data_IF_506744874670
#
_entry.id   IF_506744874670
#
_cell.length_a   1.000
_cell.length_b   1.000
_cell.length_c   1.000
_cell.angle_alpha   90.00
_cell.angle_beta   90.00
_cell.angle_gamma   90.00
#
_symmetry.space_group_name_H-M   'P 1'
#
loop_
_entity.id
_entity.type
_entity.pdbx_description
1 polymer ?
#
# COMPACT_ATOMS: atom_id res chain seq x y z
N UNK A 1 41.11 51.15 -1.21
CA UNK A 1 39.86 51.10 -0.43
C UNK A 1 39.67 50.28 0.07
N UNK A 2 40.15 49.29 1.59
CA UNK A 2 39.56 47.93 1.59
C UNK A 2 38.55 48.75 2.16
N UNK A 3 36.92 47.62 1.97
CA UNK A 3 35.85 47.82 3.10
C UNK A 3 35.98 47.00 4.04
N UNK A 4 36.17 47.51 5.52
CA UNK A 4 36.32 47.17 6.88
C UNK A 4 34.76 46.27 6.88
N UNK A 5 34.54 45.01 6.71
CA UNK A 5 33.51 44.56 7.27
C UNK A 5 32.97 44.77 8.36
N UNK A 6 31.78 45.75 9.00
CA UNK A 6 31.68 45.59 10.58
C UNK A 6 31.05 44.48 10.79
N UNK A 7 31.48 43.69 11.63
CA UNK A 7 31.20 42.05 12.26
C UNK A 7 29.83 42.00 13.47
N UNK A 8 28.78 43.22 12.89
CA UNK A 8 28.06 43.36 14.24
C UNK A 8 26.79 41.99 13.75
N UNK A 9 26.54 41.34 12.78
CA UNK A 9 25.95 40.97 12.29
C UNK A 9 26.75 39.79 11.28
N UNK A 10 26.20 38.74 11.14
CA UNK A 10 27.01 37.73 10.45
C UNK A 10 26.04 36.54 9.95
N UNK A 11 25.57 35.39 8.84
CA UNK A 11 24.54 34.76 8.03
C UNK A 11 25.41 33.51 9.10
N UNK A 12 24.40 32.76 9.08
CA UNK A 12 24.23 31.46 10.04
C UNK A 12 25.27 30.51 9.06
N UNK A 13 25.75 30.80 8.15
CA UNK A 13 26.63 29.79 6.75
C UNK A 13 27.89 30.56 6.96
N UNK A 14 28.32 31.58 7.40
CA UNK A 14 29.51 32.37 7.41
C UNK A 14 30.11 32.25 8.86
N UNK A 15 29.16 32.27 9.64
CA UNK A 15 29.54 31.62 11.20
C UNK A 15 29.68 30.62 11.41
N UNK A 16 29.50 29.54 10.37
CA UNK A 16 30.25 28.36 10.35
C UNK A 16 32.19 27.64 10.90
N UNK A 17 31.87 27.25 12.21
CA UNK A 17 33.49 27.10 12.24
C UNK A 17 34.17 28.11 12.83
N UNK A 18 33.31 29.20 13.94
CA UNK A 18 33.52 30.68 14.38
C UNK A 18 32.67 29.66 16.15
N UNK A 19 33.81 30.08 17.21
CA UNK A 19 33.05 30.16 17.97
C UNK A 19 33.68 32.00 18.75
N UNK A 20 32.20 32.10 19.44
CA UNK A 20 31.95 33.36 20.06
C UNK A 20 31.89 33.24 21.64
N UNK A 21 31.80 34.25 22.16
CA UNK A 21 31.07 34.44 24.00
C UNK A 21 29.47 34.48 24.16
N UNK A 22 28.96 34.57 22.95
CA UNK A 22 27.84 34.91 22.94
C UNK A 22 26.97 34.73 21.57
N UNK A 23 26.26 33.74 21.39
CA UNK A 23 25.18 34.24 19.93
C UNK A 23 24.15 34.88 20.32
N UNK A 24 23.28 35.10 19.46
CA UNK A 24 22.23 35.81 19.30
C UNK A 24 21.92 35.68 18.03
N UNK A 25 20.38 34.72 17.89
CA UNK A 25 19.80 34.15 16.59
C UNK A 25 18.47 35.00 16.10
N UNK A 26 18.06 35.62 15.46
CA UNK A 26 16.89 35.73 14.59
C UNK A 26 16.33 34.66 13.89
N UNK A 27 15.10 33.96 14.32
CA UNK A 27 15.00 32.71 13.98
C UNK A 27 13.36 32.84 13.12
N UNK A 28 13.28 32.26 12.00
CA UNK A 28 11.92 32.58 11.59
C UNK A 28 10.90 31.06 11.07
N UNK A 29 10.04 31.13 10.53
CA UNK A 29 9.68 30.08 9.69
C UNK A 29 9.91 29.27 8.80
N UNK A 30 11.12 30.03 8.28
CA UNK A 30 12.10 29.95 6.77
C UNK A 30 13.20 29.23 6.97
N UNK A 31 13.83 29.16 7.99
CA UNK A 31 14.73 28.68 8.53
C UNK A 31 14.85 27.13 8.86
N UNK A 32 15.89 26.75 8.47
CA UNK A 32 15.94 24.75 7.97
C UNK A 32 16.53 24.97 9.72
N UNK A 33 16.31 23.11 10.13
CA UNK A 33 16.64 23.04 11.70
C UNK A 33 18.15 22.74 11.27
N UNK A 34 18.93 22.47 10.22
CA UNK A 34 20.56 22.65 10.54
C UNK A 34 21.30 24.16 10.54
N UNK A 35 20.52 24.84 9.90
CA UNK A 35 20.89 26.45 9.92
C UNK A 35 20.62 26.85 11.43
N UNK A 36 19.50 26.91 12.33
CA UNK A 36 19.51 27.00 13.42
C UNK A 36 20.04 26.04 14.26
N UNK A 37 20.66 25.17 14.16
CA UNK A 37 21.51 24.09 14.98
C UNK A 37 22.59 24.77 15.12
N UNK A 38 23.42 25.02 14.04
CA UNK A 38 25.12 25.69 13.37
C UNK A 38 24.98 26.99 14.34
N UNK A 39 23.38 27.88 13.84
CA UNK A 39 23.43 29.08 14.51
C UNK A 39 23.48 29.27 16.59
N UNK A 40 22.25 28.18 16.66
CA UNK A 40 22.56 28.20 18.28
C UNK A 40 23.97 27.42 18.89
N UNK A 41 24.88 26.86 18.30
CA UNK A 41 25.71 26.24 18.62
C UNK A 41 27.42 26.57 18.79
N UNK A 42 27.31 28.63 18.12
CA UNK A 42 28.42 29.02 18.16
C UNK A 42 29.04 30.13 19.29
N UNK A 43 28.00 29.78 20.01
CA UNK A 43 27.94 30.80 21.65
C UNK A 43 28.81 30.12 22.90
N UNK A 44 29.66 30.35 23.31
CA UNK A 44 30.48 29.42 24.10
C UNK A 44 29.05 29.50 25.50
N UNK A 45 29.47 30.59 26.25
CA UNK A 45 28.76 31.17 27.27
C UNK A 45 27.35 31.08 27.50
N UNK A 46 26.60 31.42 26.01
CA UNK A 46 24.99 31.89 25.94
C UNK A 46 24.96 31.96 24.73
N UNK A 47 23.85 31.29 23.98
CA UNK A 47 23.36 30.90 22.89
C UNK A 47 21.53 31.28 23.07
N UNK A 48 21.54 33.02 22.86
CA UNK A 48 19.73 33.56 22.72
C UNK A 48 19.06 33.47 20.94
N UNK A 49 17.69 32.94 21.19
CA UNK A 49 17.53 32.98 20.34
C UNK A 49 15.75 33.89 19.86
N UNK A 50 16.25 34.87 19.12
CA UNK A 50 14.77 35.47 19.00
C UNK A 50 13.88 35.05 17.88
N UNK A 51 12.78 34.69 18.12
CA UNK A 51 11.69 34.29 16.97
C UNK A 51 10.64 34.82 16.74
N UNK A 52 10.95 35.18 15.48
CA UNK A 52 10.17 36.14 14.70
C UNK A 52 8.80 35.00 14.45
N UNK A 53 7.60 35.99 15.19
CA UNK A 53 6.30 35.49 14.45
C UNK A 53 5.10 36.51 14.37
N UNK A 54 6.20 37.25 13.74
CA UNK A 54 5.31 38.60 13.00
C UNK A 54 5.47 38.16 11.65
N UNK A 55 4.26 38.35 11.31
CA UNK A 55 3.77 38.48 9.51
C UNK A 55 4.45 39.91 8.81
N UNK A 56 4.90 39.29 7.68
CA UNK A 56 5.27 40.75 6.49
C UNK A 56 3.53 41.49 6.69
N UNK A 57 3.43 43.09 6.60
CA UNK A 57 2.29 43.44 6.34
C UNK A 57 1.82 43.20 5.66
N UNK A 58 0.35 42.81 6.29
CA UNK A 58 -1.49 42.94 5.64
C UNK A 58 -1.23 43.78 4.39
N UNK A 59 -0.61 44.58 4.19
CA UNK A 59 -0.84 45.42 3.00
C UNK A 59 -0.58 44.93 1.48
N UNK A 60 0.40 43.73 1.57
CA UNK A 60 0.83 43.36 0.34
C UNK A 60 0.48 41.77 -0.24
N UNK A 61 -0.35 40.79 0.68
CA UNK A 61 -1.00 39.67 0.35
C UNK A 61 -1.69 39.02 1.33
N UNK A 62 -3.09 38.60 0.54
CA UNK A 62 -4.41 38.17 0.63
C UNK A 62 -4.13 37.18 1.55
N UNK A 63 -5.11 36.85 2.67
CA UNK A 63 -4.81 35.57 3.51
C UNK A 63 -4.99 34.09 2.73
N UNK A 64 -3.75 33.46 2.81
CA UNK A 64 -3.52 32.02 2.51
C UNK A 64 -4.22 30.98 3.07
N UNK A 65 -4.79 30.27 3.04
CA UNK A 65 -5.94 28.87 3.61
C UNK A 65 -4.65 28.26 4.38
N UNK A 66 -4.58 28.13 5.24
CA UNK A 66 -3.21 27.34 6.28
C UNK A 66 -2.34 28.38 7.50
N UNK A 67 -2.49 29.51 7.03
CA UNK A 67 -2.21 30.49 8.12
C UNK A 67 -3.00 29.97 9.67
N UNK A 68 -1.64 29.35 10.45
CA UNK A 68 -2.09 29.01 11.87
C UNK A 68 -1.79 30.54 12.52
N UNK A 69 -3.17 30.83 13.33
CA UNK A 69 -3.70 32.29 13.48
C UNK A 69 -3.50 32.33 14.40
N UNK A 70 -2.48 31.67 15.12
CA UNK A 70 -1.78 31.40 16.27
C UNK A 70 -0.11 30.68 16.43
N UNK A 71 0.17 31.45 15.53
CA UNK A 71 1.83 31.17 15.88
C UNK A 71 2.88 31.92 17.10
N UNK A 72 2.90 30.48 17.86
CA UNK A 72 4.27 31.11 19.02
C UNK A 72 5.20 30.65 18.68
N UNK A 73 6.19 31.61 18.97
CA UNK A 73 7.78 31.17 19.35
C UNK A 73 7.65 29.32 19.23
N UNK A 74 7.17 28.98 19.99
CA UNK A 74 7.48 27.89 20.33
C UNK A 74 6.49 26.66 18.58
N UNK A 75 5.66 27.47 18.32
CA UNK A 75 5.34 26.64 17.23
C UNK A 75 6.32 26.66 16.06
N UNK A 76 6.51 28.12 15.67
CA UNK A 76 7.54 28.04 14.78
C UNK A 76 9.14 27.55 15.22
N UNK A 77 9.72 27.29 15.84
CA UNK A 77 10.61 26.69 16.55
C UNK A 77 10.50 24.57 16.04
N UNK A 78 8.95 24.74 16.57
CA UNK A 78 8.88 23.46 16.12
C UNK A 78 9.14 23.30 14.34
N UNK A 79 8.37 24.01 13.74
CA UNK A 79 8.62 23.91 12.43
C UNK A 79 9.42 23.96 11.98
N UNK A 80 11.05 24.74 12.59
CA UNK A 80 12.12 25.15 12.07
C UNK A 80 12.69 23.45 12.59
N UNK A 81 12.27 23.07 13.47
CA UNK A 81 13.16 21.54 13.53
C UNK A 81 12.63 20.38 12.69
N UNK A 82 11.42 20.17 12.45
CA UNK A 82 10.74 19.82 11.43
C UNK A 82 11.37 19.94 9.78
N UNK A 83 11.96 21.39 9.48
CA UNK A 83 12.31 22.02 8.07
C UNK A 83 13.64 21.42 8.02
N UNK A 84 13.90 20.27 7.01
CA UNK A 84 14.91 19.25 7.07
C UNK A 84 15.41 20.14 5.84
N UNK A 85 16.80 20.82 5.72
CA UNK A 85 17.22 21.62 4.53
C UNK A 85 18.31 21.10 3.61
N UNK A 86 18.34 19.87 3.93
CA UNK A 86 19.40 18.60 2.85
C UNK A 86 18.15 18.54 1.44
N UNK A 87 18.62 18.78 0.89
CA UNK A 87 18.15 18.44 -0.58
C UNK A 87 18.46 17.04 -0.71
N UNK A 88 17.84 15.72 -1.05
CA UNK A 88 17.51 14.61 -0.90
C UNK A 88 19.00 14.25 -2.17
N UNK A 89 19.77 13.93 -1.95
CA UNK A 89 21.46 13.38 -2.21
C UNK A 89 20.76 12.72 -3.53
N UNK A 90 21.41 13.11 -5.34
CA UNK A 90 21.55 12.47 -6.00
C UNK A 90 20.81 11.21 -6.16
N UNK A 91 21.67 10.30 -5.64
CA UNK A 91 21.85 8.89 -4.94
C UNK A 91 20.27 8.71 -4.03
N UNK A 92 19.82 9.32 -3.05
CA UNK A 92 18.75 9.12 -2.70
C UNK A 92 17.33 9.64 -3.70
N UNK A 93 17.16 10.52 -4.41
CA UNK A 93 16.23 10.91 -5.60
C UNK A 93 16.83 9.68 -6.82
N UNK A 94 17.77 9.27 -7.10
CA UNK A 94 17.76 8.08 -7.75
C UNK A 94 17.30 6.96 -7.16
N UNK A 95 17.45 6.73 -5.52
CA UNK A 95 16.61 5.43 -5.34
C UNK A 95 15.05 5.61 -4.74
N UNK A 96 14.61 7.07 -4.59
CA UNK A 96 13.35 7.07 -4.09
C UNK A 96 12.61 6.94 -5.64
N UNK A 97 13.33 7.17 -6.76
CA UNK A 97 12.33 6.81 -8.32
C UNK A 97 12.77 5.94 -8.59
N UNK A 98 13.58 4.78 -8.04
CA UNK A 98 13.61 3.71 -8.75
C UNK A 98 12.58 2.70 -7.28
N UNK A 99 12.53 3.17 -6.53
CA UNK A 99 11.63 2.94 -5.74
C UNK A 99 9.73 2.69 -5.87
N UNK A 100 9.50 4.17 -6.72
CA UNK A 100 8.50 4.42 -6.94
C UNK A 100 8.91 4.05 -8.13
N UNK A 101 9.10 3.72 -9.63
CA UNK A 101 9.19 2.97 -10.83
C UNK A 101 8.85 1.22 -10.51
N UNK A 102 9.54 1.26 -9.14
CA UNK A 102 9.50 -0.63 -9.23
C UNK A 102 8.27 -0.97 -8.24
N UNK A 103 7.56 -0.04 -7.98
CA UNK A 103 6.49 -0.47 -7.06
C UNK A 103 5.20 -1.29 -7.36
N UNK A 104 4.84 -2.14 -6.78
CA UNK A 104 3.75 -2.96 -7.05
C UNK A 104 2.28 -1.93 -7.36
N UNK A 105 2.28 -0.79 -7.22
CA UNK A 105 1.36 -0.09 -7.57
C UNK A 105 1.40 -0.10 -9.27
N UNK A 106 2.41 0.26 -9.72
CA UNK A 106 2.92 0.62 -10.70
C UNK A 106 2.99 -0.82 -12.02
N UNK A 107 3.75 -1.68 -11.06
CA UNK A 107 3.93 -3.01 -11.83
C UNK A 107 2.41 -3.87 -12.07
N UNK A 108 1.40 -3.68 -10.71
CA UNK A 108 0.21 -4.08 -11.10
C UNK A 108 -0.55 -3.39 -12.06
N UNK A 109 -0.49 -1.97 -12.25
CA UNK A 109 -0.98 -1.13 -13.15
C UNK A 109 -0.42 -1.99 -15.23
N UNK A 110 0.54 -2.02 -15.21
CA UNK A 110 1.36 -2.33 -15.89
C UNK A 110 0.63 -4.19 -16.60
N UNK A 111 0.66 -4.88 -15.86
CA UNK A 111 0.33 -6.38 -15.42
C UNK A 111 -1.33 -6.06 -15.74
N UNK A 112 -2.30 -5.07 -15.47
CA UNK A 112 -3.77 -4.85 -15.83
C UNK A 112 -3.73 -4.92 -17.06
N UNK A 113 -3.02 -3.68 -17.83
CA UNK A 113 -3.16 -3.22 -19.23
C UNK A 113 -2.87 -4.34 -20.49
N UNK A 114 -1.66 -5.07 -20.05
CA UNK A 114 -1.24 -6.09 -20.28
C UNK A 114 -2.77 -7.16 -20.67
N UNK A 115 -2.74 -7.78 -19.63
CA UNK A 115 -4.16 -8.42 -19.32
C UNK A 115 -5.27 -7.96 -19.86
N UNK A 116 -6.07 -6.80 -19.89
CA UNK A 116 -6.82 -6.52 -20.73
C UNK A 116 -6.62 -6.81 -22.23
N UNK A 117 -5.31 -6.31 -22.64
CA UNK A 117 -5.42 -6.17 -24.16
C UNK A 117 -4.97 -7.97 -24.73
N UNK A 118 -4.53 -8.36 -23.85
CA UNK A 118 -3.89 -10.27 -24.29
C UNK A 118 -5.22 -10.95 -23.96
N UNK A 119 -6.27 -10.49 -23.07
CA UNK A 119 -7.69 -11.46 -23.00
C UNK A 119 -8.92 -10.68 -24.02
N UNK A 120 -8.43 -9.67 -24.54
CA UNK A 120 -9.92 -9.02 -25.36
C UNK A 120 -10.53 -9.67 -26.26
N UNK A 121 -9.69 -10.24 -26.95
CA UNK A 121 -10.27 -11.59 -27.89
C UNK A 121 -11.09 -12.72 -27.85
N UNK A 122 -10.41 -13.09 -26.39
CA UNK A 122 -10.99 -14.34 -25.82
C UNK A 122 -12.48 -13.74 -25.19
N UNK A 123 -12.56 -12.26 -24.63
CA UNK A 123 -13.73 -12.07 -23.23
C UNK A 123 -14.68 -11.72 -24.64
N UNK A 124 -14.26 -10.98 -25.96
CA UNK A 124 -15.02 -10.66 -26.99
C UNK A 124 -16.13 -11.14 -27.45
N UNK A 125 -15.08 -13.15 -27.70
CA UNK A 125 -15.49 -14.47 -28.30
C UNK A 125 -16.62 -14.88 -27.38
N UNK A 126 -16.32 -14.77 -25.99
CA UNK A 126 -17.25 -15.29 -25.23
C UNK A 126 -18.31 -14.52 -24.88
N UNK A 127 -18.19 -13.29 -25.13
CA UNK A 127 -19.42 -12.07 -25.02
C UNK A 127 -20.81 -12.69 -26.07
N UNK A 128 -19.91 -12.90 -27.11
CA UNK A 128 -20.79 -13.23 -28.98
C UNK A 128 -21.46 -14.67 -28.77
N UNK A 129 -20.86 -15.49 -27.90
CA UNK A 129 -21.43 -16.89 -27.44
C UNK A 129 -22.19 -16.96 -26.22
N UNK A 130 -22.54 -15.83 -25.45
CA UNK A 130 -23.44 -15.54 -23.76
C UNK A 130 -25.01 -15.92 -24.75
N UNK A 131 -25.14 -16.08 -25.65
CA UNK A 131 -26.46 -16.08 -26.30
C UNK A 131 -27.14 -14.45 -26.04
N UNK A 132 -26.57 -13.44 -26.33
CA UNK A 132 -27.20 -11.98 -26.64
C UNK A 132 -27.36 -12.14 -27.95
N UNK A 133 -27.68 -11.20 -28.32
CA UNK A 133 -28.19 -10.88 -30.09
C UNK A 133 -26.36 -10.47 -30.65
N UNK A 134 -26.22 -10.32 -31.70
CA UNK A 134 -25.29 -10.32 -32.43
C UNK A 134 -24.99 -8.63 -32.07
N UNK A 135 -26.43 -7.98 -32.25
CA UNK A 135 -26.44 -6.35 -32.14
C UNK A 135 -26.14 -6.31 -30.63
N UNK A 136 -26.70 -6.83 -29.90
CA UNK A 136 -26.50 -6.65 -28.24
C UNK A 136 -25.10 -6.73 -27.58
N UNK A 137 -24.65 -7.86 -28.17
CA UNK A 137 -23.08 -8.36 -28.40
C UNK A 137 -22.24 -6.87 -28.49
N UNK A 138 -22.16 -6.91 -29.92
CA UNK A 138 -21.39 -5.75 -30.17
C UNK A 138 -21.28 -4.73 -29.64
N UNK A 139 -22.59 -3.97 -29.34
CA UNK A 139 -22.80 -2.92 -28.03
C UNK A 139 -22.20 -2.90 -26.80
N UNK A 140 -22.20 -4.53 -26.69
CA UNK A 140 -21.45 -4.62 -24.95
C UNK A 140 -19.59 -4.73 -25.04
N UNK A 141 -19.59 -5.07 -26.49
CA UNK A 141 -17.99 -5.13 -26.99
C UNK A 141 -17.04 -3.64 -27.17
N UNK A 142 -18.43 -2.83 -27.44
CA UNK A 142 -18.08 -1.24 -28.14
C UNK A 142 -18.09 0.04 -26.64
N UNK A 143 -18.82 -0.90 -25.50
CA UNK A 143 -18.99 -0.09 -24.85
C UNK A 143 -17.88 0.37 -23.85
N UNK A 144 -18.11 1.55 -23.03
CA UNK A 144 -16.84 2.07 -21.98
C UNK A 144 -16.23 1.12 -20.77
N UNK A 145 -18.01 0.35 -20.69
CA UNK A 145 -17.56 -0.52 -19.66
C UNK A 145 -17.32 -1.96 -19.91
N UNK A 146 -16.69 -2.03 -21.21
CA UNK A 146 -16.27 -3.68 -21.30
C UNK A 146 -14.73 -3.80 -20.40
N UNK A 147 -13.94 -2.98 -20.34
CA UNK A 147 -12.44 -2.97 -19.47
C UNK A 147 -13.59 -3.22 -18.13
N UNK A 148 -14.06 -2.60 -17.00
CA UNK A 148 -14.35 -3.17 -15.71
C UNK A 148 -15.16 -4.55 -15.92
N UNK A 149 -16.02 -4.81 -16.85
CA UNK A 149 -16.66 -6.02 -17.61
C UNK A 149 -15.59 -7.39 -17.51
N UNK A 150 -14.08 -7.27 -18.69
CA UNK A 150 -13.41 -7.77 -18.57
C UNK A 150 -12.57 -8.43 -17.12
N UNK A 151 -12.63 -6.93 -16.25
CA UNK A 151 -11.44 -7.23 -15.51
C UNK A 151 -11.89 -7.74 -14.51
N UNK A 152 -13.82 -8.14 -13.88
CA UNK A 152 -14.06 -8.46 -13.01
C UNK A 152 -14.56 -10.41 -13.67
N UNK A 153 -14.61 -10.24 -15.10
CA UNK A 153 -14.43 -11.66 -15.63
C UNK A 153 -13.19 -12.46 -14.85
N UNK A 154 -11.97 -11.91 -15.53
CA UNK A 154 -10.80 -12.51 -15.15
C UNK A 154 -10.43 -12.51 -13.74
N UNK A 155 -11.06 -11.72 -12.80
CA UNK A 155 -10.80 -11.84 -11.23
C UNK A 155 -12.14 -12.91 -10.69
N UNK A 156 -13.22 -13.16 -11.68
CA UNK A 156 -13.92 -14.21 -11.25
C UNK A 156 -12.92 -15.95 -11.37
N UNK A 157 -12.57 -15.97 -12.60
CA UNK A 157 -11.67 -16.86 -13.31
C UNK A 157 -10.38 -16.86 -12.18
N UNK A 158 -9.81 -16.17 -12.22
CA UNK A 158 -8.95 -16.46 -11.20
C UNK A 158 -9.48 -16.63 -9.61
N UNK A 159 -10.45 -16.53 -9.25
CA UNK A 159 -11.29 -17.12 -8.22
C UNK A 159 -11.77 -18.67 -8.29
N UNK A 160 -11.59 -19.27 -9.50
CA UNK A 160 -12.30 -20.97 -9.57
C UNK A 160 -13.48 -20.61 -10.72
N UNK A 161 -13.98 -19.40 -10.47
CA UNK A 161 -15.35 -19.89 -11.24
C UNK A 161 -15.14 -19.99 -12.39
N UNK A 162 -16.02 -21.14 -13.54
CA UNK A 162 -16.44 -20.89 -14.80
C UNK A 162 -17.27 -20.15 -15.41
N UNK A 163 -16.36 -19.20 -16.02
CA UNK A 163 -16.95 -17.97 -16.18
C UNK A 163 -18.24 -18.14 -17.58
N UNK A 164 -17.11 -19.22 -18.34
CA UNK A 164 -18.20 -19.70 -19.81
C UNK A 164 -19.28 -20.58 -19.42
N UNK A 165 -19.32 -21.03 -18.41
CA UNK A 165 -20.83 -21.71 -17.83
C UNK A 165 -22.09 -20.43 -17.17
N UNK A 166 -20.91 -19.64 -16.70
CA UNK A 166 -22.01 -18.82 -15.62
C UNK A 166 -22.26 -17.63 -16.51
N UNK A 167 -22.00 -16.90 -17.04
CA UNK A 167 -21.94 -15.66 -17.91
C UNK A 167 -23.67 -16.19 -19.22
N UNK A 168 -23.89 -17.27 -19.84
CA UNK A 168 -24.64 -17.37 -20.33
C UNK A 168 -26.40 -17.24 -19.33
N UNK A 169 -25.69 -17.88 -18.08
CA UNK A 169 -26.69 -18.11 -17.36
C UNK A 169 -26.99 -16.36 -16.59
N UNK A 170 -26.35 -15.63 -16.49
CA UNK A 170 -26.65 -14.21 -16.01
C UNK A 170 -27.02 -13.60 -17.36
N UNK A 171 -26.81 -13.54 -18.47
CA UNK A 171 -27.41 -13.15 -19.39
C UNK A 171 -28.94 -13.30 -19.70
N UNK A 172 -29.29 -14.91 -19.63
CA UNK A 172 -30.88 -15.05 -19.39
C UNK A 172 -31.28 -14.87 -18.30
N UNK A 173 -31.13 -14.21 -17.06
CA UNK A 173 -31.49 -14.39 -15.82
C UNK A 173 -32.48 -13.47 -15.46
N UNK A 174 -32.16 -12.04 -16.38
CA UNK A 174 -32.98 -11.21 -17.03
C UNK A 174 -32.84 -10.46 -17.50
N UNK A 175 -34.19 -10.00 -18.82
CA UNK A 175 -33.69 -9.36 -20.14
C UNK A 175 -33.04 -7.57 -19.90
N UNK A 176 -32.33 -7.15 -20.87
CA UNK A 176 -31.86 -5.84 -21.01
C UNK A 176 -32.86 -4.78 -21.19
N UNK A 177 -34.12 -4.89 -21.49
CA UNK A 177 -34.72 -3.98 -22.25
C UNK A 177 -34.92 -2.29 -21.64
N UNK A 178 -34.53 -2.31 -20.50
CA UNK A 178 -34.51 -0.97 -19.80
C UNK A 178 -32.87 -0.55 -19.26
N UNK A 179 -32.08 -0.93 -20.02
CA UNK A 179 -30.94 -0.67 -19.95
C UNK A 179 -30.01 -0.36 -20.48
N UNK A 180 -29.60 0.88 -20.43
CA UNK A 180 -28.60 2.19 -21.18
C UNK A 180 -27.33 1.46 -21.18
N UNK A 181 -27.04 0.61 -20.70
CA UNK A 181 -25.00 -0.39 -20.94
C UNK A 181 -25.50 -2.02 -20.03
N UNK A 182 -25.56 -2.35 -21.51
CA UNK A 182 -25.67 -3.84 -21.14
C UNK A 182 -24.44 -4.27 -20.61
N UNK A 183 -23.35 -3.96 -20.85
CA UNK A 183 -21.70 -4.31 -19.98
C UNK A 183 -21.60 -3.80 -18.70
N UNK A 184 -22.25 -2.51 -18.15
CA UNK A 184 -22.29 -2.54 -17.16
C UNK A 184 -23.09 -3.04 -15.96
N UNK A 185 -24.43 -3.30 -16.99
CA UNK A 185 -24.87 -4.54 -16.16
C UNK A 185 -25.19 -5.54 -15.76
N UNK A 186 -23.81 -6.23 -16.60
CA UNK A 186 -23.75 -7.51 -16.71
C UNK A 186 -21.93 -7.48 -15.87
N UNK A 187 -21.40 -6.67 -16.00
CA UNK A 187 -20.33 -6.06 -15.01
C UNK A 187 -20.92 -6.46 -13.25
N UNK A 188 -21.95 -5.46 -13.40
CA UNK A 188 -22.93 -5.75 -11.94
C UNK A 188 -23.06 -7.00 -11.60
N UNK A 189 -23.60 -8.15 -12.74
CA UNK A 189 -24.12 -9.29 -12.56
C UNK A 189 -23.35 -10.07 -11.70
N UNK A 190 -22.08 -10.15 -12.41
CA UNK A 190 -20.92 -10.73 -12.34
C UNK A 190 -20.46 -10.91 -11.02
N UNK A 191 -20.38 -9.37 -10.59
CA UNK A 191 -19.46 -9.07 -9.64
C UNK A 191 -20.40 -9.43 -8.32
N UNK A 192 -21.68 -9.15 -8.45
CA UNK A 192 -22.67 -9.43 -7.08
C UNK A 192 -22.73 -10.90 -7.06
N UNK A 193 -22.86 -11.92 -8.17
CA UNK A 193 -22.27 -13.56 -8.50
C UNK A 193 -21.33 -14.03 -7.66
N UNK A 194 -20.42 -13.43 -7.66
CA UNK A 194 -19.02 -14.00 -7.32
C UNK A 194 -17.96 -12.97 -6.19
N UNK A 195 -19.01 -12.47 -5.46
CA UNK A 195 -18.97 -11.90 -4.74
C UNK A 195 -18.27 -12.70 -3.50
N UNK A 196 -18.67 -13.76 -3.17
CA UNK A 196 -18.37 -15.16 -2.90
C UNK A 196 -17.79 -16.19 -3.11
N UNK A 197 -16.66 -16.63 -2.55
CA UNK A 197 -15.90 -17.96 -3.24
C UNK A 197 -16.78 -18.46 -3.78
N UNK A 198 -16.46 -18.89 -5.01
CA UNK A 198 -16.99 -20.60 -5.28
C UNK A 198 -16.94 -21.69 -4.57
N UNK A 199 -18.61 -22.12 -4.17
CA UNK A 199 -18.96 -22.75 -2.66
C UNK A 199 -18.24 -24.28 -2.47
N UNK A 200 -18.58 -24.06 -0.95
CA UNK A 200 -17.95 -25.07 0.04
C UNK A 200 -18.01 -26.40 -0.36
N UNK A 201 -17.71 -26.70 -1.68
CA UNK A 201 -17.16 -28.35 -1.81
C UNK A 201 -15.49 -28.59 -1.44
N UNK A 202 -15.98 -30.41 -1.20
CA UNK A 202 -14.96 -30.96 -0.96
C UNK A 202 -13.30 -30.87 -0.82
N UNK A 203 -12.53 -30.18 -1.87
CA UNK A 203 -11.96 -29.70 -2.77
C UNK A 203 -11.63 -28.21 -3.07
N UNK A 204 -11.71 -27.30 -2.28
CA UNK A 204 -11.26 -26.09 -2.86
C UNK A 204 -10.34 -25.45 -3.33
N UNK A 205 -10.45 -25.18 -4.85
CA UNK A 205 -9.07 -24.73 -5.74
C UNK A 205 -8.86 -24.02 -5.16
N UNK A 206 -7.21 -23.62 -4.75
CA UNK A 206 -6.67 -22.05 -4.81
C UNK A 206 -7.03 -21.21 -5.74
N UNK A 207 -7.41 -20.16 -5.35
CA UNK A 207 -7.23 -19.26 -6.27
C UNK A 207 -5.09 -18.63 -6.65
N UNK A 208 -6.25 -17.90 -8.00
CA UNK A 208 -4.64 -17.86 -9.31
C UNK A 208 -4.61 -16.40 -8.30
N UNK A 209 -3.28 -16.02 -7.75
CA UNK A 209 -3.10 -14.67 -7.52
C UNK A 209 -1.92 -14.35 -7.74
N UNK A 210 -1.48 -13.30 -8.05
CA UNK A 210 -0.12 -12.95 -7.72
C UNK A 210 -0.05 -12.14 -6.89
N UNK A 211 1.12 -12.32 -6.04
CA UNK A 211 1.63 -12.11 -4.56
C UNK A 211 0.47 -11.91 -3.51
N UNK A 212 -0.55 -13.20 -4.05
CA UNK A 212 -2.00 -13.15 -3.19
C UNK A 212 -3.15 -11.94 -3.37
N UNK A 213 -2.73 -11.22 -4.51
CA UNK A 213 -3.81 -9.83 -4.46
C UNK A 213 -4.36 -9.55 -5.83
N UNK A 214 -3.07 -10.13 -6.65
CA UNK A 214 -3.91 -9.28 -8.14
C UNK A 214 -3.99 -10.67 -8.89
N UNK A 215 -5.53 -10.36 -9.64
CA UNK A 215 -5.76 -11.70 -10.00
C UNK A 215 -4.88 -12.02 -11.80
N UNK A 216 -4.24 -13.54 -11.90
CA UNK A 216 -3.52 -13.53 -12.90
C UNK A 216 -4.13 -13.81 -14.07
N UNK A 217 -4.26 -13.51 -15.55
CA UNK A 217 -4.58 -13.50 -16.65
C UNK A 217 -4.49 -14.82 -16.80
N UNK A 218 -5.49 -15.41 -17.42
CA UNK A 218 -5.62 -17.09 -17.68
C UNK A 218 -5.94 -17.32 -19.53
N UNK A 219 -5.98 -18.44 -19.60
CA UNK A 219 -6.41 -18.58 -21.06
C UNK A 219 -5.32 -18.90 -21.97
N UNK A 220 -5.93 -18.65 -23.04
CA UNK A 220 -5.57 -18.40 -24.51
C UNK A 220 -5.35 -17.38 -25.16
N UNK A 221 -4.10 -16.88 -25.64
CA UNK A 221 -3.35 -15.93 -25.69
C UNK A 221 -2.14 -15.72 -26.69
N UNK A 222 -1.91 -15.44 -27.21
CA UNK A 222 -0.14 -14.81 -28.20
C UNK A 222 0.69 -14.95 -26.72
N UNK A 223 1.89 -16.18 -27.46
CA UNK A 223 3.42 -16.57 -26.86
C UNK A 223 3.70 -15.35 -26.10
N UNK A 224 3.82 -14.17 -26.76
CA UNK A 224 4.48 -12.99 -26.46
C UNK A 224 4.07 -12.16 -25.30
N UNK A 225 2.13 -12.29 -25.25
CA UNK A 225 1.58 -11.62 -24.33
C UNK A 225 1.47 -12.32 -23.31
N UNK A 226 1.58 -13.73 -23.25
CA UNK A 226 1.90 -14.45 -21.98
C UNK A 226 3.12 -14.53 -21.26
N UNK A 227 4.05 -14.22 -22.08
CA UNK A 227 5.53 -14.13 -21.61
C UNK A 227 5.58 -12.67 -20.76
N UNK A 228 5.36 -11.57 -21.53
CA UNK A 228 5.12 -10.09 -20.83
C UNK A 228 4.64 -10.16 -19.73
N UNK A 229 3.16 -10.95 -19.54
CA UNK A 229 2.39 -11.21 -18.14
C UNK A 229 3.38 -11.75 -17.20
N UNK A 230 4.03 -13.43 -17.56
CA UNK A 230 4.60 -13.90 -16.52
C UNK A 230 6.13 -12.92 -16.21
N UNK A 231 6.64 -12.23 -17.17
CA UNK A 231 7.66 -11.22 -16.07
C UNK A 231 7.14 -10.36 -15.49
N UNK A 232 5.59 -9.17 -15.75
CA UNK A 232 5.50 -8.51 -15.00
C UNK A 232 5.13 -9.32 -13.64
N UNK A 233 4.29 -10.52 -13.54
CA UNK A 233 3.64 -11.26 -12.46
C UNK A 233 4.85 -11.67 -11.96
N UNK A 234 6.57 -12.23 -12.23
CA UNK A 234 7.88 -12.31 -11.77
C UNK A 234 8.44 -11.18 -10.68
N UNK A 235 8.08 -9.84 -11.57
CA UNK A 235 8.87 -8.91 -10.96
C UNK A 235 7.71 -7.89 -9.32
N UNK A 236 6.62 -8.40 -9.77
CA UNK A 236 5.45 -8.10 -8.63
C UNK A 236 5.91 -9.21 -7.65
N UNK A 237 6.13 -10.32 -8.04
CA UNK A 237 6.16 -11.29 -7.08
C UNK A 237 7.88 -11.13 -5.89
N UNK A 238 8.83 -11.00 -6.74
CA UNK A 238 10.14 -10.59 -6.71
C UNK A 238 9.98 -9.69 -5.27
N UNK A 239 9.79 -8.48 -6.07
CA UNK A 239 9.21 -6.93 -4.99
C UNK A 239 8.06 -7.29 -3.80
N UNK A 240 7.27 -8.11 -3.88
CA UNK A 240 6.68 -8.98 -2.72
C UNK A 240 7.52 -9.25 -1.44
N UNK A 241 8.55 -10.20 -2.23
CA UNK A 241 9.00 -10.82 -1.10
C UNK A 241 10.15 -9.75 -0.47
N UNK A 242 11.23 -8.93 -1.40
CA UNK A 242 11.81 -8.53 -1.18
C UNK A 242 11.26 -7.24 0.28
N UNK A 243 10.34 -6.89 -0.15
CA UNK A 243 9.23 -5.96 0.84
C UNK A 243 9.10 -6.22 2.49
N UNK A 244 8.93 -8.02 2.11
CA UNK A 244 8.46 -8.58 3.32
C UNK A 244 9.62 -9.25 4.09
N UNK A 245 11.14 -9.30 3.75
CA UNK A 245 12.30 -9.29 3.81
C UNK A 245 12.45 -8.41 4.78
N UNK A 246 12.92 -7.08 3.90
CA UNK A 246 12.64 -6.33 4.58
C UNK A 246 12.47 -5.59 6.30
N UNK A 247 10.65 -5.72 5.88
CA UNK A 247 10.20 -5.46 6.91
C UNK A 247 10.44 -6.62 8.17
N UNK A 248 10.89 -7.83 7.82
CA UNK A 248 11.29 -8.99 9.28
C UNK A 248 12.69 -8.17 9.59
N UNK A 249 13.69 -7.73 9.34
CA UNK A 249 14.96 -7.66 9.10
C UNK A 249 14.28 -6.31 9.79
N UNK A 250 13.90 -5.46 9.71
CA UNK A 250 13.95 -4.25 10.50
C UNK A 250 12.93 -4.03 11.27
N UNK A 251 11.77 -5.44 11.61
CA UNK A 251 11.57 -5.53 12.53
C UNK A 251 10.06 -4.30 12.61
N UNK A 252 9.42 -4.08 11.20
CA UNK A 252 8.41 -2.72 11.11
C UNK A 252 7.53 -3.65 12.03
N UNK A 253 6.92 -2.53 12.68
CA UNK A 253 5.59 -2.43 13.54
C UNK A 253 4.27 -3.51 13.41
N UNK A 254 4.26 -3.41 11.80
CA UNK A 254 2.80 -3.90 11.30
C UNK A 254 3.02 -5.67 11.32
N UNK A 255 4.94 -6.11 11.27
CA UNK A 255 5.00 -7.24 11.64
C UNK A 255 4.82 -7.69 12.57
N UNK A 256 4.81 -6.83 13.59
CA UNK A 256 4.77 -7.91 14.98
C UNK A 256 4.08 -7.63 14.93
N UNK A 257 2.47 -7.02 14.68
CA UNK A 257 0.92 -7.22 14.70
C UNK A 257 0.75 -8.05 13.56
N UNK A 258 1.03 -9.29 13.35
CA UNK A 258 1.01 -10.50 12.86
C UNK A 258 0.94 -11.38 13.63
N UNK A 259 1.76 -11.27 14.78
CA UNK A 259 2.27 -12.35 15.73
C UNK A 259 3.57 -13.16 15.04
N UNK A 260 3.89 -13.87 16.16
CA UNK A 260 5.19 -14.81 16.38
C UNK A 260 5.21 -15.87 15.11
N UNK A 261 5.75 -15.62 14.11
CA UNK A 261 6.61 -16.57 12.96
C UNK A 261 6.41 -18.18 13.46
N UNK A 262 5.47 -18.95 13.14
CA UNK A 262 5.44 -20.16 13.45
C UNK A 262 7.02 -21.39 12.90
N UNK A 263 7.43 -22.14 13.95
CA UNK A 263 8.53 -23.23 14.02
C UNK A 263 8.13 -24.29 12.97
N UNK A 264 6.99 -24.66 13.16
CA UNK A 264 6.26 -25.73 12.41
C UNK A 264 6.66 -24.97 10.62
N UNK A 265 7.63 -26.09 9.84
CA UNK A 265 7.77 -25.45 8.27
C UNK A 265 6.31 -25.16 7.23
N UNK A 266 5.99 -26.04 7.65
CA UNK A 266 4.64 -25.89 6.41
C UNK A 266 3.71 -24.34 7.39
N UNK A 267 3.74 -24.38 8.60
CA UNK A 267 2.69 -23.22 9.05
C UNK A 267 3.56 -21.75 8.84
N UNK A 268 4.80 -21.84 9.12
CA UNK A 268 5.78 -20.99 8.68
C UNK A 268 5.77 -20.54 7.29
N UNK A 269 5.89 -21.12 6.22
CA UNK A 269 5.78 -21.03 4.98
C UNK A 269 4.00 -20.39 4.21
N UNK A 270 3.05 -20.87 5.25
CA UNK A 270 1.55 -20.44 5.07
C UNK A 270 1.56 -18.67 5.76
N UNK A 271 2.44 -19.11 6.75
CA UNK A 271 2.45 -17.64 7.17
C UNK A 271 3.06 -16.40 6.35
N UNK A 272 4.51 -17.06 6.15
CA UNK A 272 4.97 -16.32 5.49
C UNK A 272 4.01 -15.77 3.85
N UNK A 273 3.60 -16.62 3.47
CA UNK A 273 2.84 -16.21 2.18
C UNK A 273 1.38 -15.24 2.70
N UNK A 274 1.06 -15.86 3.44
CA UNK A 274 0.16 -14.26 4.23
C UNK A 274 0.60 -13.17 4.65
N UNK A 275 1.75 -12.66 4.73
CA UNK A 275 2.73 -11.73 5.28
C UNK A 275 2.64 -11.00 4.00
N UNK A 276 3.71 -11.71 3.15
CA UNK A 276 3.65 -11.59 1.69
C UNK A 276 2.69 -10.82 0.96
N UNK A 277 1.28 -11.30 0.92
CA UNK A 277 0.35 -10.83 0.75
C UNK A 277 0.02 -9.15 1.21
N UNK A 278 0.25 -9.30 2.27
CA UNK A 278 -0.29 -8.09 3.30
C UNK A 278 1.01 -7.09 3.14
N UNK A 279 2.23 -7.02 2.53
CA UNK A 279 3.74 -6.43 2.28
C UNK A 279 3.11 -5.85 0.45
N UNK A 280 2.36 -6.68 -0.29
CA UNK A 280 2.52 -6.73 -1.46
C UNK A 280 1.00 -5.48 -1.69
N UNK A 281 0.15 -5.53 -0.50
CA UNK A 281 -1.21 -4.90 -0.11
C UNK A 281 -0.65 -3.16 0.10
N UNK A 282 0.20 -3.23 1.04
CA UNK A 282 1.01 -1.98 1.86
C UNK A 282 1.53 -1.14 0.69
N UNK A 283 2.48 -1.97 -0.15
CA UNK A 283 3.54 -1.51 -1.06
C UNK A 283 2.10 -0.55 -2.21
N UNK A 284 1.13 -1.20 -2.89
CA UNK A 284 0.14 -1.07 -4.16
C UNK A 284 -0.51 0.01 -3.11
N UNK A 285 -0.79 0.60 -2.37
CA UNK A 285 -1.75 1.42 -1.55
C UNK A 285 -0.99 2.12 -1.19
N UNK A 286 0.42 2.95 -0.80
CA UNK A 286 1.61 3.46 -0.12
C UNK A 286 1.13 3.39 1.33
N UNK A 287 0.99 2.76 2.11
CA UNK A 287 0.68 2.54 3.42
C UNK A 287 1.86 2.20 4.02
N UNK A 288 1.97 2.98 5.14
CA UNK A 288 3.68 3.47 5.86
C UNK A 288 3.61 3.15 7.16
N UNK A 289 1.85 3.33 7.95
CA UNK A 289 1.71 3.15 8.79
C UNK A 289 1.87 1.67 9.54
N UNK A 290 1.64 1.57 11.14
CA UNK A 290 1.84 0.79 11.79
C UNK A 290 0.65 -0.24 12.09
N UNK A 291 -0.13 0.08 11.18
CA UNK A 291 -1.64 -0.94 11.40
C UNK A 291 -1.49 -1.59 9.95
N UNK A 292 -1.74 -3.09 10.31
CA UNK A 292 -0.88 -3.96 8.98
C UNK A 292 -1.70 -3.29 7.45
N UNK A 293 -2.86 -3.12 7.53
CA UNK A 293 -3.65 -3.13 6.43
C UNK A 293 -3.95 -1.05 6.24
N UNK A 294 -3.81 -0.56 7.20
CA UNK A 294 -3.94 1.38 7.17
C UNK A 294 -4.87 1.60 7.24
N UNK A 295 -5.87 2.55 6.68
CA UNK A 295 -7.00 3.41 6.75
C UNK A 295 -8.06 2.10 6.28
N UNK A 296 -9.66 2.53 6.17
CA UNK A 296 -10.69 1.19 5.68
C UNK A 296 -9.95 2.08 4.59
N UNK A 297 -10.13 1.00 3.29
CA UNK A 297 -10.55 1.31 1.92
C UNK A 297 -11.84 2.21 1.30
N UNK A 298 -11.54 3.13 0.68
CA UNK A 298 -12.42 4.35 0.20
C UNK A 298 -12.80 3.75 -1.40
N UNK A 299 -11.96 3.67 -2.28
CA UNK A 299 -12.41 3.23 -3.56
C UNK A 299 -13.18 1.55 -3.67
N UNK A 300 -13.70 1.10 -4.61
CA UNK A 300 -14.24 0.19 -4.78
C UNK A 300 -13.30 -1.07 -5.34
N UNK A 301 -12.31 -0.81 -6.04
CA UNK A 301 -11.18 -1.73 -6.17
C UNK A 301 -9.99 -1.76 -5.26
N UNK A 302 -10.24 -0.81 -4.27
CA UNK A 302 -9.30 -1.33 -2.77
C UNK A 302 -9.98 -2.11 -2.01
N UNK A 303 -11.22 -1.87 -2.24
CA UNK A 303 -12.57 -2.45 -1.08
C UNK A 303 -12.05 -3.81 -1.25
N UNK A 304 -12.05 -4.47 -2.49
CA UNK A 304 -11.64 -6.06 -2.77
C UNK A 304 -10.15 -6.79 -2.32
N UNK A 305 -9.19 -5.82 -2.46
CA UNK A 305 -7.99 -5.80 -2.56
C UNK A 305 -7.68 -5.87 -0.60
N UNK A 306 -7.97 -4.81 0.13
CA UNK A 306 -8.48 -4.67 1.41
C UNK A 306 -8.98 -6.08 2.19
N UNK A 307 -9.78 -6.58 1.09
CA UNK A 307 -10.64 -8.11 1.94
C UNK A 307 -9.61 -9.38 1.59
N UNK A 308 -9.13 -9.02 0.53
CA UNK A 308 -8.16 -10.44 0.61
C UNK A 308 -7.04 -10.46 1.67
N UNK A 309 -6.03 -8.83 1.85
CA UNK A 309 -5.33 -8.53 2.78
C UNK A 309 -5.98 -8.70 4.22
N UNK A 310 -7.28 -8.93 4.32
CA UNK A 310 -7.39 -9.24 5.49
C UNK A 310 -7.51 -10.37 6.05
N UNK A 311 -8.32 -11.13 5.21
CA UNK A 311 -7.82 -12.57 5.06
C UNK A 311 -6.87 -13.35 5.15
N UNK A 312 -5.76 -12.75 4.51
CA UNK A 312 -4.96 -13.19 4.71
C UNK A 312 -3.60 -13.01 6.66
N UNK A 313 -4.02 -11.34 6.83
CA UNK A 313 -4.00 -10.54 7.96
C UNK A 313 -4.69 -11.74 9.24
N UNK A 314 -6.05 -12.17 9.03
CA UNK A 314 -6.27 -13.44 9.94
C UNK A 314 -5.90 -14.74 9.47
N UNK A 315 -5.59 -15.36 8.56
CA UNK A 315 -4.92 -16.50 8.57
C UNK A 315 -3.41 -16.57 9.20
N UNK A 316 -2.66 -15.10 9.15
CA UNK A 316 -1.51 -15.20 9.82
C UNK A 316 -1.16 -14.95 11.24
N UNK A 317 -2.24 -14.31 11.99
CA UNK A 317 -2.70 -14.19 13.42
C UNK A 317 -3.23 -15.62 13.90
N UNK A 318 -4.39 -16.28 13.08
CA UNK A 318 -4.77 -17.62 13.61
C UNK A 318 -3.47 -19.02 13.95
N UNK A 319 -2.42 -18.56 12.59
CA UNK A 319 -1.09 -19.41 12.57
C UNK A 319 0.13 -19.29 14.00
N UNK A 320 -0.32 -17.95 14.09
CA UNK A 320 1.20 -17.87 14.79
C UNK A 320 0.21 -18.23 16.51
N UNK A 321 -1.02 -18.22 16.66
CA UNK A 321 -2.01 -18.36 17.59
C UNK A 321 -1.70 -20.19 18.33
N UNK A 322 -1.84 -20.65 16.71
CA UNK A 322 -2.35 -22.01 17.19
C UNK A 322 -0.76 -22.68 17.30
N UNK A 323 0.48 -22.14 17.43
CA UNK A 323 1.37 -22.53 18.06
C UNK A 323 1.88 -22.05 19.53
N UNK A 324 1.27 -21.25 19.95
CA UNK A 324 1.67 -21.15 21.30
C UNK A 324 0.76 -21.74 22.84
N UNK A 325 -0.35 -22.85 21.85
CA UNK A 325 -0.90 -23.83 23.13
C UNK A 325 -0.09 -24.98 23.44
N UNK A 326 1.33 -25.15 22.82
CA UNK A 326 2.12 -26.39 23.58
C UNK A 326 2.92 -25.95 24.52
N UNK A 327 3.18 -24.50 24.43
CA UNK A 327 4.28 -23.90 25.53
C UNK A 327 3.32 -23.19 27.63
N UNK A 328 1.87 -23.27 27.19
CA UNK A 328 1.15 -23.36 28.51
C UNK A 328 0.43 -24.48 29.19
N UNK A 329 0.92 -25.66 28.39
CA UNK A 329 -0.10 -27.12 29.89
C UNK A 329 0.84 -26.80 30.95
N UNK A 330 0.11 -26.91 32.13
CA UNK A 330 0.82 -27.02 33.42
C UNK A 330 0.90 -28.29 33.35
N UNK A 331 2.42 -28.52 33.91
CA UNK A 331 2.49 -29.99 34.17
C UNK A 331 1.92 -29.92 35.49
N UNK A 332 0.56 -30.74 35.34
CA UNK A 332 -0.40 -31.43 36.73
C UNK A 332 1.01 -32.10 37.64
N UNK A 333 1.42 -31.45 38.57
CA UNK A 333 1.92 -32.01 39.52
C UNK A 333 0.41 -32.93 40.66
N UNK A 334 0.30 -34.22 39.97
CA UNK A 334 -0.64 -35.02 40.93
C UNK A 334 -0.03 -34.96 41.77
N UNK A 335 -1.27 -33.92 43.39
CA UNK A 335 -0.92 -34.38 44.47
C UNK A 335 -0.39 -36.09 45.06
N UNK A 336 0.46 -35.69 46.00
CA UNK A 336 0.81 -37.51 47.25
C UNK A 336 -0.86 -37.53 47.81
N UNK A 337 -1.15 -38.49 47.62
CA UNK A 337 -1.99 -39.43 48.55
C UNK A 337 -1.91 -39.27 49.66
N UNK A 338 -2.22 -38.31 50.61
CA UNK A 338 -2.33 -39.22 51.82
C UNK A 338 -3.50 -39.94 52.43
N UNK A 339 -3.45 -40.75 52.82
CA UNK A 339 -4.54 -41.99 52.90
C UNK A 339 -4.87 -42.10 54.66
N UNK A 340 -5.93 -41.98 55.11
CA UNK A 340 -6.23 -42.00 56.33
C UNK A 340 -5.91 -42.90 56.84
N UNK A 341 -5.66 -42.50 58.46
CA UNK A 341 -5.44 -43.77 59.39
C UNK A 341 -6.66 -43.60 59.82
N UNK A 342 -7.23 -44.99 60.26
CA UNK A 342 -7.84 -45.68 61.81
C UNK A 342 -8.94 -46.49 61.36
#
# INVERSE_FOLDING_TARGET
MRLQKLGYAVTSYRAQGITVDSSHVLADASMTRETFYVAMSRGREENIAYVAVDKPDPAHDGPHPGDNTEATARSVLFGVLQHVGAELSAHETIAAEQDAWASIAQLAAEYETLAAAAQHDRWAELIRSSGLSEDDADDVIASPSFGALTAELRRAEANQHDIETLLPRFVRARGFGDADDIAAVLHYRVANATARPSGSGRVRKTPRLIAGLIPEATGTMPSEMRQALTERRDLIEIRADVLLDTALNEKHEWITNLGVQPKQARAAHAWRNAARTIAAYRDRYGIAGPAPLGAPAEADTQKLDAARARAALDRAKNLAQAEQPDQERPRRMGARRVGPSL
#
